data_IF_269895682090
#
_entry.id   IF_269895682090
#
_cell.length_a   1.000
_cell.length_b   1.000
_cell.length_c   1.000
_cell.angle_alpha   90.00
_cell.angle_beta   90.00
_cell.angle_gamma   90.00
#
_symmetry.space_group_name_H-M   'P 1'
#
loop_
_entity.id
_entity.type
_entity.pdbx_description
1 polymer ?
#
# COMPACT_ATOMS: atom_id res chain seq x y z
N UNK A 1 -8.55 66.85 -8.52
CA UNK A 1 -9.45 65.74 -8.11
C UNK A 1 -8.90 64.68 -9.02
N UNK A 2 -8.77 64.85 -10.65
CA UNK A 2 -8.81 63.05 -11.35
C UNK A 2 -7.67 62.87 -11.25
N UNK A 3 -6.46 63.24 -11.02
CA UNK A 3 -5.49 62.66 -11.01
C UNK A 3 -5.27 61.33 -9.41
N UNK A 4 -5.57 61.47 -8.67
CA UNK A 4 -5.73 60.70 -7.69
C UNK A 4 -6.91 59.43 -7.70
N UNK A 5 -7.87 59.23 -8.80
CA UNK A 5 -8.09 58.00 -9.23
C UNK A 5 -7.78 57.16 -10.23
N UNK A 6 -6.87 58.18 -10.80
CA UNK A 6 -6.28 56.84 -11.64
C UNK A 6 -4.69 56.43 -10.89
N UNK A 7 -4.47 57.15 -10.19
CA UNK A 7 -3.45 56.22 -8.75
C UNK A 7 -4.21 55.19 -8.40
N UNK A 8 -4.90 55.56 -7.39
CA UNK A 8 -6.06 54.42 -6.38
C UNK A 8 -6.26 53.23 -7.59
N UNK A 9 -6.74 52.78 -8.96
CA UNK A 9 -6.99 52.51 -10.02
C UNK A 9 -6.15 51.55 -10.18
N UNK A 10 -4.48 52.47 -10.36
CA UNK A 10 -3.60 51.85 -11.31
C UNK A 10 -2.81 51.04 -9.48
N UNK A 11 -3.05 51.19 -8.66
CA UNK A 11 -2.32 50.97 -7.24
C UNK A 11 -3.32 48.96 -7.44
N UNK A 12 -4.44 49.41 -7.33
CA UNK A 12 -5.69 48.46 -7.53
C UNK A 12 -5.28 47.34 -8.45
N UNK A 13 -4.74 47.67 -9.54
CA UNK A 13 -4.31 46.55 -10.64
C UNK A 13 -3.13 46.21 -10.27
N UNK A 14 -2.07 46.51 -10.29
CA UNK A 14 -1.05 46.10 -9.57
C UNK A 14 -1.13 44.96 -8.53
N UNK A 15 -2.01 45.36 -7.32
CA UNK A 15 -2.50 44.76 -6.00
C UNK A 15 -2.93 43.20 -6.66
N UNK A 16 -4.07 43.30 -7.71
CA UNK A 16 -4.79 42.44 -8.38
C UNK A 16 -3.42 41.08 -9.19
N UNK A 17 -2.84 41.94 -9.78
CA UNK A 17 -1.50 41.12 -10.61
C UNK A 17 -0.46 40.45 -9.65
N UNK A 18 0.01 41.50 -8.74
CA UNK A 18 0.71 40.55 -7.82
C UNK A 18 0.11 39.44 -6.78
N UNK A 19 -0.97 39.43 -6.57
CA UNK A 19 -1.59 38.56 -5.71
C UNK A 19 -2.53 37.23 -6.65
N UNK A 20 -2.16 37.67 -7.78
CA UNK A 20 -3.18 36.41 -8.86
C UNK A 20 -1.76 35.48 -9.14
N UNK A 21 -0.57 35.78 -8.99
CA UNK A 21 0.78 34.79 -9.16
C UNK A 21 1.17 34.10 -8.29
N UNK A 22 0.44 34.04 -7.14
CA UNK A 22 0.71 32.96 -5.84
C UNK A 22 -0.36 32.03 -5.98
N UNK A 23 -1.20 31.97 -6.41
CA UNK A 23 -2.65 30.49 -6.74
C UNK A 23 -1.65 29.54 -7.75
N UNK A 24 -0.34 28.91 -6.92
CA UNK A 24 -0.09 27.71 -7.49
C UNK A 24 -1.81 26.78 -6.78
N UNK A 25 -2.12 26.33 -8.08
CA UNK A 25 -3.23 25.63 -7.66
C UNK A 25 -2.88 24.23 -6.67
N UNK A 26 -3.05 24.43 -5.61
CA UNK A 26 -3.27 23.02 -5.18
C UNK A 26 -3.52 21.92 -6.52
N UNK A 27 -2.50 21.22 -7.78
CA UNK A 27 -2.96 20.34 -8.19
C UNK A 27 -3.37 19.81 -7.12
N UNK A 28 -4.38 19.16 -6.61
CA UNK A 28 -4.87 17.92 -6.26
C UNK A 28 -4.80 17.08 -7.02
N UNK A 29 -3.49 16.42 -6.79
CA UNK A 29 -2.92 15.29 -7.94
C UNK A 29 -3.33 14.35 -6.64
N UNK A 30 -4.67 13.65 -7.18
CA UNK A 30 -5.25 12.22 -6.47
C UNK A 30 -4.28 11.34 -6.69
N UNK A 31 -3.59 11.54 -5.45
CA UNK A 31 -2.64 10.17 -5.02
C UNK A 31 -3.53 9.34 -5.09
N UNK A 32 -3.94 8.71 -5.93
CA UNK A 32 -4.67 7.29 -5.77
C UNK A 32 -3.66 6.05 -5.07
N UNK A 33 -3.86 5.53 -4.19
CA UNK A 33 -2.95 4.43 -3.41
C UNK A 33 -3.03 3.44 -4.24
N UNK A 34 -1.57 2.73 -4.11
CA UNK A 34 -1.59 1.60 -4.82
C UNK A 34 -1.44 0.24 -4.45
N UNK A 35 -1.62 -0.77 -4.77
CA UNK A 35 -1.46 -2.34 -3.75
C UNK A 35 -1.23 -2.87 -5.44
N UNK A 36 -0.07 -3.33 -5.46
CA UNK A 36 0.08 -4.40 -6.67
C UNK A 36 1.75 -5.25 -6.62
N UNK A 37 1.91 -6.09 -6.98
CA UNK A 37 2.93 -6.63 -7.27
C UNK A 37 3.79 -6.44 -8.30
N UNK A 38 5.62 -5.50 -8.03
CA UNK A 38 5.60 -5.43 -9.17
C UNK A 38 6.32 -6.16 -9.73
N UNK A 39 7.35 -6.81 -9.29
CA UNK A 39 8.31 -7.60 -10.35
C UNK A 39 9.44 -8.76 -8.62
N UNK A 40 10.36 -9.59 -9.60
CA UNK A 40 10.58 -10.68 -8.60
C UNK A 40 12.00 -9.59 -8.55
N UNK A 41 12.57 -9.24 -7.48
CA UNK A 41 13.76 -8.96 -6.56
C UNK A 41 14.83 -10.35 -5.68
N UNK A 42 15.75 -9.86 -5.65
CA UNK A 42 16.66 -10.53 -4.80
C UNK A 42 17.56 -10.02 -3.42
N UNK A 43 17.17 -10.83 -2.49
CA UNK A 43 17.12 -10.35 -1.28
C UNK A 43 17.71 -11.74 -0.71
N UNK A 44 19.08 -11.33 -0.17
CA UNK A 44 19.98 -12.49 0.39
C UNK A 44 20.45 -14.03 -0.47
N UNK A 45 20.16 -13.55 -1.30
CA UNK A 45 20.52 -14.80 -2.57
C UNK A 45 19.23 -15.63 -3.12
N UNK A 46 17.94 -15.25 -2.26
CA UNK A 46 16.63 -15.97 -2.96
C UNK A 46 16.13 -14.62 -3.33
N UNK A 47 15.37 -15.55 -4.71
CA UNK A 47 13.71 -14.58 -5.73
C UNK A 47 13.24 -14.34 -4.50
N UNK A 48 12.49 -13.04 -4.29
CA UNK A 48 11.48 -12.74 -3.66
C UNK A 48 10.44 -11.71 -4.58
N UNK A 49 9.27 -11.59 -3.81
CA UNK A 49 8.13 -10.81 -4.47
C UNK A 49 8.80 -9.30 -4.19
N UNK A 50 8.56 -7.75 -5.25
CA UNK A 50 8.69 -6.91 -4.30
C UNK A 50 7.15 -6.03 -4.42
N UNK A 51 6.55 -6.15 -3.55
CA UNK A 51 5.21 -5.35 -3.55
C UNK A 51 5.57 -3.78 -3.53
N UNK A 52 4.19 -3.18 -4.00
CA UNK A 52 4.44 -1.88 -3.71
C UNK A 52 2.89 -1.33 -2.80
N UNK A 53 3.03 -0.87 -1.96
CA UNK A 53 2.09 -0.15 -1.30
C UNK A 53 1.93 1.43 -1.09
N UNK A 54 2.09 2.50 -2.25
CA UNK A 54 2.72 3.66 -2.03
C UNK A 54 1.32 4.09 -3.20
N UNK A 55 1.24 6.01 -2.82
CA UNK A 55 0.75 6.66 -3.84
C UNK A 55 1.45 6.40 -5.49
N UNK A 56 0.44 6.35 -6.29
CA UNK A 56 1.04 6.43 -7.65
C UNK A 56 1.67 7.14 -8.15
N UNK A 57 3.19 7.04 -8.48
CA UNK A 57 3.62 7.99 -9.53
C UNK A 57 4.37 7.67 -10.81
N UNK A 58 4.33 8.49 -11.53
CA UNK A 58 4.58 8.09 -12.40
C UNK A 58 6.00 7.22 -13.45
N UNK A 59 6.83 7.80 -12.13
CA UNK A 59 8.41 6.87 -11.81
C UNK A 59 8.48 6.04 -10.64
N UNK A 60 8.31 4.91 -10.92
CA UNK A 60 8.07 3.54 -10.19
C UNK A 60 9.69 3.48 -9.44
N UNK A 61 10.82 3.84 -9.72
CA UNK A 61 11.66 4.27 -9.05
C UNK A 61 11.70 5.08 -7.19
N UNK A 62 11.06 5.96 -7.89
CA UNK A 62 10.60 6.72 -6.77
C UNK A 62 9.07 6.16 -5.56
N UNK A 63 8.85 4.62 -5.98
CA UNK A 63 7.35 4.39 -5.29
C UNK A 63 8.57 3.47 -4.26
N UNK A 64 8.11 3.12 -2.69
CA UNK A 64 8.44 1.99 -2.04
C UNK A 64 8.44 0.59 -2.34
N UNK A 65 9.04 0.06 -2.16
CA UNK A 65 8.99 -1.56 -2.25
C UNK A 65 9.37 -1.73 -0.39
N UNK A 66 8.28 -3.18 -0.72
CA UNK A 66 8.23 -4.43 0.68
C UNK A 66 8.89 -5.47 -0.44
N UNK A 67 9.87 -6.24 0.43
CA UNK A 67 9.80 -7.79 0.16
C UNK A 67 9.02 -8.53 0.90
N UNK A 68 8.61 -9.19 0.15
CA UNK A 68 7.29 -9.84 0.07
C UNK A 68 7.62 -11.88 -0.04
N UNK A 69 7.42 -12.66 0.94
CA UNK A 69 7.65 -13.66 0.27
C UNK A 69 6.55 -15.07 0.86
N UNK A 70 5.92 -15.38 -0.25
CA UNK A 70 4.82 -16.27 -0.31
C UNK A 70 6.09 -17.85 0.40
N UNK A 71 5.01 -18.60 1.19
CA UNK A 71 5.74 -20.04 1.13
C UNK A 71 4.90 -20.96 1.46
N UNK A 72 4.32 -21.75 0.25
CA UNK A 72 3.52 -22.72 0.26
C UNK A 72 3.35 -23.61 1.17
N UNK A 73 4.09 -24.29 1.69
CA UNK A 73 3.94 -25.34 2.21
C UNK A 73 4.28 -25.09 3.47
N UNK A 74 4.72 -23.79 4.08
CA UNK A 74 4.64 -23.44 5.72
C UNK A 74 2.87 -22.98 5.42
N UNK A 75 2.44 -22.76 4.45
CA UNK A 75 1.20 -21.84 4.24
C UNK A 75 0.65 -20.55 4.92
N UNK A 76 2.34 -19.78 4.08
CA UNK A 76 2.26 -18.38 5.11
C UNK A 76 2.88 -17.40 4.18
N UNK A 77 2.16 -16.16 4.16
CA UNK A 77 3.17 -14.95 3.81
C UNK A 77 3.97 -14.23 4.67
N UNK A 78 5.10 -13.72 4.51
CA UNK A 78 6.43 -13.13 5.32
C UNK A 78 5.78 -11.68 4.49
N UNK A 79 6.97 -10.84 5.51
CA UNK A 79 7.56 -9.49 5.35
C UNK A 79 8.45 -9.28 5.72
N UNK A 80 9.85 -9.30 4.61
CA UNK A 80 10.82 -9.04 5.28
C UNK A 80 11.31 -7.67 6.43
N UNK A 81 11.47 -7.90 7.37
CA UNK A 81 11.98 -6.49 8.20
C UNK A 81 13.15 -6.30 8.32
N UNK A 82 14.15 -4.93 8.03
CA UNK A 82 14.90 -4.33 7.74
C UNK A 82 15.65 -4.12 8.87
N UNK A 83 14.72 -3.74 9.94
CA UNK A 83 15.03 -3.90 11.27
C UNK A 83 16.24 -5.10 11.93
N UNK A 84 15.43 -6.30 11.96
CA UNK A 84 15.31 -7.49 12.75
C UNK A 84 16.31 -8.19 11.57
N UNK A 85 16.51 -7.92 10.44
CA UNK A 85 17.30 -8.55 8.75
C UNK A 85 16.45 -9.83 8.74
N UNK A 86 15.17 -10.14 8.87
CA UNK A 86 14.55 -11.53 9.05
C UNK A 86 13.04 -11.32 8.29
N UNK A 87 12.66 -12.27 8.00
CA UNK A 87 10.95 -12.41 7.70
C UNK A 87 10.03 -12.18 8.49
N UNK A 88 9.48 -12.10 8.83
CA UNK A 88 8.50 -11.56 9.69
C UNK A 88 6.62 -12.37 9.15
N UNK A 89 6.17 -13.37 9.55
CA UNK A 89 5.05 -14.03 9.06
C UNK A 89 3.62 -12.83 9.39
N UNK A 90 3.23 -12.58 7.94
CA UNK A 90 2.05 -11.01 8.61
C UNK A 90 0.73 -12.56 8.05
N UNK A 91 0.55 -12.83 7.04
CA UNK A 91 -0.51 -13.90 7.21
C UNK A 91 -0.31 -15.43 7.28
N UNK A 92 -0.50 -15.84 8.21
CA UNK A 92 -0.92 -17.61 8.31
C UNK A 92 -1.93 -18.35 7.96
N UNK A 93 -2.06 -19.26 7.06
CA UNK A 93 -3.15 -19.52 6.27
C UNK A 93 -3.88 -21.09 6.72
N UNK A 94 -2.56 -21.82 7.50
CA UNK A 94 -3.31 -22.97 8.49
C UNK A 94 -3.51 -22.48 9.99
N UNK A 95 -4.57 -23.22 10.34
CA UNK A 95 -5.00 -23.06 11.76
C UNK A 95 -4.58 -23.18 13.10
N UNK A 96 -3.44 -23.72 13.38
CA UNK A 96 -2.77 -24.24 14.37
C UNK A 96 -0.96 -24.29 14.21
N UNK A 97 -0.51 -23.32 14.40
CA UNK A 97 0.69 -22.97 15.21
C UNK A 97 0.92 -21.72 15.11
N UNK A 98 0.91 -21.01 13.94
CA UNK A 98 1.49 -19.51 13.62
C UNK A 98 0.50 -18.46 14.32
N UNK A 99 1.58 -17.82 15.28
CA UNK A 99 0.97 -16.42 15.24
C UNK A 99 1.39 -15.47 14.16
N UNK A 100 0.44 -15.02 13.89
CA UNK A 100 0.67 -14.03 12.66
C UNK A 100 1.41 -12.88 13.78
N UNK A 101 2.40 -12.03 12.62
CA UNK A 101 2.42 -10.78 13.44
C UNK A 101 1.22 -9.71 13.93
N UNK A 102 1.58 -9.10 14.91
CA UNK A 102 0.77 -7.79 15.39
C UNK A 102 1.50 -6.44 14.84
N UNK A 103 0.79 -5.49 14.19
CA UNK A 103 1.45 -4.23 14.09
C UNK A 103 2.07 -4.24 12.96
N UNK A 104 0.89 -4.82 11.73
CA UNK A 104 1.57 -4.95 10.41
C UNK A 104 1.65 -3.48 9.99
N UNK A 105 3.36 -3.14 9.39
CA UNK A 105 3.21 -2.28 8.62
C UNK A 105 3.32 -1.96 6.91
N UNK A 106 2.51 -1.48 6.22
CA UNK A 106 2.80 -1.93 4.67
C UNK A 106 3.07 -0.41 3.89
N UNK A 107 4.23 0.26 3.46
CA UNK A 107 4.17 1.36 3.08
C UNK A 107 3.48 2.39 3.55
N UNK A 108 2.64 2.92 2.66
CA UNK A 108 1.99 3.91 3.21
C UNK A 108 0.63 3.80 4.05
N UNK A 109 0.31 2.96 4.34
CA UNK A 109 -0.92 2.39 5.26
C UNK A 109 -0.71 2.73 6.88
N UNK A 110 -1.26 2.69 7.48
CA UNK A 110 -1.12 2.57 8.69
C UNK A 110 -0.99 1.28 9.51
N UNK A 111 -0.70 0.94 10.59
CA UNK A 111 -0.51 0.17 11.40
C UNK A 111 -1.46 -0.84 11.45
N UNK A 112 -1.61 -1.93 11.00
CA UNK A 112 -2.87 -2.85 11.32
C UNK A 112 -2.92 -4.53 11.99
N UNK A 113 -3.81 -5.02 12.58
CA UNK A 113 -3.58 -6.55 12.81
C UNK A 113 -4.64 -6.92 12.37
N UNK A 114 -4.17 -8.34 12.12
CA UNK A 114 -5.18 -9.18 11.08
C UNK A 114 -5.83 -10.18 11.81
N UNK A 115 -7.59 -10.36 11.50
CA UNK A 115 -7.57 -11.27 12.36
C UNK A 115 -8.21 -12.53 11.18
N UNK A 116 -8.07 -13.69 11.21
CA UNK A 116 -8.57 -15.07 10.10
C UNK A 116 -10.33 -15.07 10.34
N UNK A 117 -11.21 -14.62 9.81
CA UNK A 117 -12.87 -14.36 9.81
C UNK A 117 -13.31 -15.96 9.10
N UNK A 118 -12.42 -16.28 8.06
CA UNK A 118 -12.87 -17.55 7.17
C UNK A 118 -11.66 -17.77 6.89
N UNK A 119 -11.22 -19.17 6.17
CA UNK A 119 -10.04 -19.90 5.11
C UNK A 119 -9.56 -18.98 4.02
N UNK A 120 -10.48 -18.19 3.57
CA UNK A 120 -10.44 -16.98 2.87
C UNK A 120 -9.96 -15.48 3.30
N UNK A 121 -11.10 -15.11 4.24
CA UNK A 121 -11.22 -13.80 4.51
C UNK A 121 -10.25 -13.57 5.65
N UNK A 122 -9.41 -11.95 6.01
CA UNK A 122 -8.89 -11.76 6.94
C UNK A 122 -9.33 -10.56 7.00
N UNK A 123 -9.63 -10.06 8.55
CA UNK A 123 -10.32 -8.51 8.44
C UNK A 123 -9.17 -7.95 9.20
N UNK A 124 -8.76 -6.71 8.91
CA UNK A 124 -8.03 -5.64 9.66
C UNK A 124 -8.87 -4.98 10.81
N UNK A 125 -7.76 -4.72 11.57
CA UNK A 125 -8.23 -3.86 12.31
C UNK A 125 -7.05 -2.94 12.92
N UNK A 126 -7.08 -1.89 13.63
CA UNK A 126 -6.21 -1.16 14.25
C UNK A 126 -5.39 -1.16 15.50
N UNK A 127 -4.15 -1.44 15.80
CA UNK A 127 -3.69 -2.46 16.76
C UNK A 127 -3.71 -1.46 18.38
N UNK A 128 -4.06 -0.07 17.98
CA UNK A 128 -4.32 0.87 18.88
C UNK A 128 -5.76 1.19 19.27
N UNK A 129 -6.86 -0.02 18.68
CA UNK A 129 -8.12 0.94 18.74
C UNK A 129 -8.93 1.69 17.98
N UNK A 130 -9.21 2.83 18.29
CA UNK A 130 -9.84 3.69 16.96
C UNK A 130 -8.59 4.41 16.09
N UNK A 131 -8.90 4.19 14.40
CA UNK A 131 -8.25 5.06 13.68
C UNK A 131 -8.25 5.99 13.98
N UNK A 132 -7.44 7.12 13.64
CA UNK A 132 -6.99 8.70 13.73
C UNK A 132 -8.15 8.97 12.34
N UNK A 133 -9.19 9.74 11.68
CA UNK A 133 -9.35 10.36 11.42
C UNK A 133 -8.26 10.77 9.71
N UNK A 134 -9.00 10.62 8.43
CA UNK A 134 -8.09 11.11 7.31
C UNK A 134 -6.57 9.94 7.10
N UNK A 135 -6.83 8.55 7.35
CA UNK A 135 -5.57 8.12 7.03
C UNK A 135 -5.86 6.87 5.94
N UNK A 136 -4.72 6.30 5.17
CA UNK A 136 -4.53 4.95 4.30
C UNK A 136 -4.73 4.24 5.12
N UNK A 137 -5.91 2.97 5.44
CA UNK A 137 -6.16 1.67 6.41
C UNK A 137 -6.87 0.69 5.41
N UNK A 138 -5.73 -0.35 5.13
CA UNK A 138 -6.43 -1.68 4.79
C UNK A 138 -7.37 -2.03 5.62
N UNK A 139 -8.32 -2.79 5.49
CA UNK A 139 -9.89 -2.89 5.52
C UNK A 139 -9.56 -4.62 5.61
N UNK A 140 -9.37 -5.29 4.43
CA UNK A 140 -9.97 -6.95 4.63
C UNK A 140 -8.71 -7.30 3.72
N UNK A 141 -8.35 -8.28 3.98
CA UNK A 141 -7.31 -9.40 2.74
C UNK A 141 -8.33 -10.51 2.42
N UNK A 142 -8.29 -10.48 1.29
CA UNK A 142 -9.11 -11.88 0.55
C UNK A 142 -8.36 -13.00 0.07
N UNK A 143 -8.12 -14.32 0.20
CA UNK A 143 -7.54 -14.78 -0.27
C UNK A 143 -8.56 -15.52 -1.92
N UNK A 144 -8.00 -14.81 -2.94
CA UNK A 144 -8.75 -15.53 -4.21
C UNK A 144 -8.22 -16.57 -4.68
N UNK A 145 -6.66 -17.01 -4.73
CA UNK A 145 -6.30 -18.61 -4.84
C UNK A 145 -4.94 -18.66 -4.24
N UNK A 146 -5.04 -20.10 -3.87
CA UNK A 146 -3.61 -20.80 -3.00
C UNK A 146 -3.04 -21.99 -4.01
N UNK A 147 -2.31 -22.03 -4.30
CA UNK A 147 -1.54 -23.15 -5.10
C UNK A 147 -0.19 -23.09 -4.68
N UNK A 148 0.62 -24.25 -4.78
CA UNK A 148 1.97 -24.83 -4.42
C UNK A 148 3.03 -23.46 -5.30
N UNK A 149 2.48 -22.39 -6.32
CA UNK A 149 3.46 -21.58 -6.95
C UNK A 149 3.04 -20.32 -6.74
N UNK A 150 1.23 -20.14 -7.09
CA UNK A 150 0.98 -18.78 -6.74
C UNK A 150 -0.24 -18.65 -5.29
N UNK A 151 0.11 -17.20 -5.20
CA UNK A 151 -0.78 -16.97 -4.11
C UNK A 151 -1.33 -15.94 -4.32
N UNK A 152 -2.73 -15.40 -4.96
CA UNK A 152 -3.27 -14.37 -5.50
C UNK A 152 -4.45 -13.96 -4.04
N UNK A 153 -3.91 -12.35 -3.49
CA UNK A 153 -4.59 -11.78 -3.05
C UNK A 153 -5.41 -10.62 -3.13
N UNK A 154 -6.63 -10.58 -2.69
CA UNK A 154 -7.31 -9.02 -2.94
C UNK A 154 -7.32 -8.47 -1.90
N UNK A 155 -6.39 -6.95 -1.85
CA UNK A 155 -6.78 -6.19 -0.60
C UNK A 155 -6.98 -5.07 -0.75
N UNK A 156 -8.36 -4.94 0.09
CA UNK A 156 -9.08 -3.76 0.25
C UNK A 156 -8.96 -2.81 1.08
N UNK A 157 -8.66 -1.40 0.46
CA UNK A 157 -8.58 -0.26 1.68
C UNK A 157 -9.05 0.92 1.39
N UNK A 158 -8.68 1.67 2.14
CA UNK A 158 -9.46 3.25 2.48
C UNK A 158 -8.14 4.09 2.18
N UNK A 159 -8.85 5.03 1.99
CA UNK A 159 -7.54 6.10 1.91
C UNK A 159 -8.04 7.55 2.88
N UNK A 160 -7.35 8.76 2.49
CA UNK A 160 -7.61 9.71 3.87
C UNK A 160 -9.03 10.34 3.59
N UNK A 161 -9.63 10.38 2.33
CA UNK A 161 -10.59 10.68 1.93
C UNK A 161 -12.16 9.47 2.18
N UNK A 162 -11.79 8.66 2.58
CA UNK A 162 -12.57 7.60 3.11
C UNK A 162 -12.88 7.09 1.69
N UNK A 163 -12.45 7.23 0.44
CA UNK A 163 -12.78 6.29 -0.66
C UNK A 163 -12.33 5.29 -0.65
N UNK A 164 -13.02 4.20 -1.12
CA UNK A 164 -12.80 2.71 -1.25
C UNK A 164 -12.21 2.34 -2.05
N UNK A 165 -11.47 0.77 -2.05
CA UNK A 165 -10.33 0.34 -2.92
C UNK A 165 -9.94 -0.85 -2.75
N UNK A 166 -9.74 -1.81 -3.90
CA UNK A 166 -8.79 -2.60 -3.53
C UNK A 166 -7.27 -2.73 -4.56
N UNK A 167 -6.62 -3.66 -4.42
CA UNK A 167 -5.57 -4.18 -4.98
C UNK A 167 -5.22 -5.15 -5.15
N UNK A 168 -4.71 -6.04 -5.73
CA UNK A 168 -4.65 -7.48 -6.38
C UNK A 168 -2.78 -7.50 -6.06
N UNK A 169 -3.05 -8.40 -5.20
CA UNK A 169 -1.31 -8.91 -5.44
C UNK A 169 -1.20 -10.38 -5.32
N UNK A 170 -0.09 -10.68 -6.46
CA UNK A 170 -0.14 -12.06 -7.34
C UNK A 170 1.81 -12.36 -6.32
N UNK A 171 1.85 -13.24 -6.03
CA UNK A 171 3.10 -13.87 -5.57
C UNK A 171 3.51 -15.01 -5.84
N UNK A 172 4.69 -15.11 -5.89
CA UNK A 172 5.09 -16.78 -6.38
C UNK A 172 5.93 -16.97 -5.49
N UNK A 173 5.63 -18.64 -5.14
CA UNK A 173 6.72 -19.30 -3.97
C UNK A 173 7.76 -19.82 -5.09
N UNK A 174 8.76 -19.05 -5.05
CA UNK A 174 10.00 -19.60 -6.26
C UNK A 174 10.50 -20.76 -6.03
N UNK A 175 10.71 -21.91 -4.89
CA UNK A 175 10.69 -23.18 -4.73
C UNK A 175 10.19 -23.69 -5.84
N UNK A 176 8.86 -23.32 -6.54
CA UNK A 176 7.62 -24.11 -7.21
C UNK A 176 7.60 -23.35 -8.67
N UNK A 177 8.75 -22.56 -9.06
CA UNK A 177 8.36 -21.70 -10.27
C UNK A 177 8.95 -22.36 -11.66
N UNK A 178 8.98 -23.45 -11.83
CA UNK A 178 9.24 -24.16 -12.73
C UNK A 178 8.06 -25.55 -12.21
N UNK A 179 7.54 -25.49 -11.60
CA UNK A 179 6.10 -26.31 -11.99
C UNK A 179 4.86 -26.07 -13.02
N UNK A 180 4.88 -26.66 -13.83
CA UNK A 180 3.47 -26.45 -14.61
C UNK A 180 2.52 -26.46 -13.71
N UNK A 181 1.33 -24.90 -14.12
CA UNK A 181 0.20 -25.01 -12.97
C UNK A 181 -0.96 -26.03 -13.52
N UNK A 182 -1.06 -27.06 -13.10
CA UNK A 182 -2.35 -27.80 -12.92
C UNK A 182 -3.60 -26.74 -13.60
N UNK A 183 -3.70 -27.28 -14.30
CA UNK A 183 -5.04 -26.36 -14.93
C UNK A 183 -6.42 -26.74 -14.02
#
# INVERSE_FOLDING_TARGET
MKKRNKLKIFLYVIFTVCFTNKMKAQILEFYKPIIISYKSGLLNNKKVDLGIFDYFKQDTSMMKYEYLKYNSDEESLSKYDKESKSFQNIICFKSGNFRAQEKIKLGIFHEFNLTKEDDKNFIASSPYGIYPSHIQVIKSIEVLQKTKKTLILKIDYQDEFEWKYFGILILTDYKYENLEDDE
#
